data_IF_933806918821
#
_entry.id   IF_933806918821
#
_cell.length_a   1.000
_cell.length_b   1.000
_cell.length_c   1.000
_cell.angle_alpha   90.00
_cell.angle_beta   90.00
_cell.angle_gamma   90.00
#
_symmetry.space_group_name_H-M   'P 1'
#
loop_
_entity.id
_entity.type
_entity.pdbx_description
1 polymer ?
#
# COMPACT_ATOMS: atom_id res chain seq x y z
N UNK A 1 -7.68 20.92 18.40
CA UNK A 1 -7.81 19.74 18.99
C UNK A 1 -7.51 18.70 18.21
N UNK A 2 -6.31 18.16 18.09
CA UNK A 2 -5.63 17.05 16.98
C UNK A 2 -6.67 15.79 17.33
N UNK A 3 -7.26 15.38 16.59
CA UNK A 3 -8.06 14.06 16.46
C UNK A 3 -6.71 13.33 16.09
N UNK A 4 -6.56 12.19 16.60
CA UNK A 4 -5.63 11.45 16.50
C UNK A 4 -5.88 10.54 14.66
N UNK A 5 -5.44 10.74 13.73
CA UNK A 5 -5.84 9.90 12.52
C UNK A 5 -4.73 8.98 12.76
N UNK A 6 -6.17 7.91 12.62
CA UNK A 6 -5.08 6.71 13.00
C UNK A 6 -5.26 6.08 11.01
N UNK A 7 -4.59 5.82 10.64
CA UNK A 7 -3.78 4.92 9.08
C UNK A 7 -3.60 3.74 9.35
N UNK A 8 -4.25 3.09 8.64
CA UNK A 8 -4.39 1.56 8.34
C UNK A 8 -3.38 1.73 7.28
N UNK A 9 -2.35 1.33 7.03
CA UNK A 9 -1.76 0.39 5.70
C UNK A 9 -1.51 -0.54 5.64
N UNK A 10 -2.07 -1.54 4.14
CA UNK A 10 -1.69 -2.63 4.18
C UNK A 10 -0.49 -2.75 2.68
N UNK A 11 0.69 -3.40 3.02
CA UNK A 11 1.58 -3.18 1.62
C UNK A 11 1.82 -4.62 1.09
N UNK A 12 1.56 -4.64 -0.14
CA UNK A 12 1.76 -6.48 -0.73
C UNK A 12 2.08 -5.86 -2.04
N UNK A 13 3.68 -6.70 -1.86
CA UNK A 13 4.84 -7.37 -2.97
C UNK A 13 4.48 -8.54 -3.86
N UNK A 14 4.51 -8.17 -5.30
CA UNK A 14 4.56 -9.70 -6.00
C UNK A 14 6.06 -9.41 -6.70
N UNK A 15 6.24 -10.90 -6.77
CA UNK A 15 7.66 -11.20 -7.95
C UNK A 15 7.27 -12.15 -8.41
N UNK A 16 7.81 -11.63 -9.70
CA UNK A 16 7.64 -12.84 -11.06
C UNK A 16 9.01 -13.40 -11.01
N UNK A 17 9.21 -14.84 -10.61
CA UNK A 17 10.06 -16.04 -10.24
C UNK A 17 11.10 -15.50 -9.39
N UNK A 18 12.62 -15.84 -9.75
CA UNK A 18 13.51 -15.27 -8.62
C UNK A 18 14.16 -13.86 -8.99
N UNK A 19 13.16 -13.00 -9.26
CA UNK A 19 13.40 -11.67 -10.16
C UNK A 19 13.70 -10.68 -8.45
N UNK A 20 14.78 -9.86 -8.51
CA UNK A 20 15.11 -9.07 -6.99
C UNK A 20 14.33 -8.01 -7.43
N UNK A 21 13.66 -7.51 -8.44
CA UNK A 21 12.89 -6.63 -8.77
C UNK A 21 11.45 -7.16 -8.64
N UNK A 22 10.43 -6.48 -7.66
CA UNK A 22 9.24 -6.95 -7.58
C UNK A 22 8.17 -6.63 -9.12
N UNK A 23 7.34 -7.19 -9.35
CA UNK A 23 6.62 -7.20 -10.44
C UNK A 23 5.48 -5.96 -10.38
N UNK A 24 4.91 -6.20 -8.84
CA UNK A 24 3.93 -5.13 -8.43
C UNK A 24 4.03 -4.94 -6.90
N UNK A 25 4.01 -3.61 -6.73
CA UNK A 25 4.05 -2.94 -5.02
C UNK A 25 2.71 -2.39 -4.73
N UNK A 26 1.88 -2.69 -4.36
CA UNK A 26 0.43 -2.12 -3.92
C UNK A 26 0.66 -1.83 -2.42
N UNK A 27 0.37 -0.38 -2.30
CA UNK A 27 0.05 0.38 -0.64
C UNK A 27 -1.37 0.40 -0.86
N UNK A 28 -1.94 -0.08 -0.30
CA UNK A 28 -3.53 0.11 0.26
C UNK A 28 -3.34 0.96 1.78
N UNK A 29 -4.20 2.01 1.75
CA UNK A 29 -4.13 2.86 3.22
C UNK A 29 -5.63 3.00 3.26
N UNK A 30 -5.71 3.34 4.97
CA UNK A 30 -7.55 3.48 5.32
C UNK A 30 -6.61 5.06 5.90
N UNK A 31 -7.64 5.96 6.05
CA UNK A 31 -7.81 7.03 6.55
C UNK A 31 -8.96 7.02 6.62
N UNK A 32 -9.89 7.55 7.90
CA UNK A 32 -10.90 7.91 8.07
C UNK A 32 -11.59 6.99 7.39
N UNK A 33 -11.99 5.93 7.03
CA UNK A 33 -13.04 5.03 6.58
C UNK A 33 -12.70 5.00 4.99
N UNK A 34 -11.75 5.65 4.36
CA UNK A 34 -12.02 5.92 3.42
C UNK A 34 -10.33 5.00 2.92
N UNK A 35 -10.97 4.55 1.55
CA UNK A 35 -9.94 2.95 0.99
C UNK A 35 -8.87 3.85 0.07
N UNK A 36 -7.71 3.92 -0.47
CA UNK A 36 -7.13 4.15 -1.28
C UNK A 36 -6.07 3.15 -1.50
N UNK A 37 -5.91 2.91 -3.24
CA UNK A 37 -4.94 1.70 -3.57
C UNK A 37 -3.58 2.58 -4.44
N UNK A 38 -2.77 2.29 -4.17
CA UNK A 38 -1.70 2.83 -5.44
C UNK A 38 -0.70 1.58 -5.94
N UNK A 39 -0.32 1.61 -7.07
CA UNK A 39 0.65 1.10 -7.02
C UNK A 39 1.68 1.72 -7.72
N UNK A 40 2.96 1.51 -7.35
CA UNK A 40 4.19 2.49 -6.95
C UNK A 40 5.20 1.93 -8.08
N UNK A 41 4.86 0.94 -8.49
CA UNK A 41 5.77 0.70 -9.87
C UNK A 41 5.69 0.51 -11.33
N UNK A 42 4.76 0.98 -11.82
CA UNK A 42 4.12 1.59 -12.70
C UNK A 42 3.74 3.23 -12.94
#
# INVERSE_FOLDING_TARGET
MKRDLQIKVNVEIKYDQNNKRPSEFIVEYEIGGKYEEVNIIN
#
